data_IF_633670055399
#
_entry.id   IF_633670055399
#
_cell.length_a   1.000
_cell.length_b   1.000
_cell.length_c   1.000
_cell.angle_alpha   90.00
_cell.angle_beta   90.00
_cell.angle_gamma   90.00
#
_symmetry.space_group_name_H-M   'P 1'
#
loop_
_entity.id
_entity.type
_entity.pdbx_description
1 polymer ?
#
# COMPACT_ATOMS: atom_id res chain seq x y z
N UNK A 1 -14.61 -27.78 -12.66
CA UNK A 1 -15.06 -26.99 -11.47
C UNK A 1 -13.98 -26.18 -11.09
N UNK A 2 -14.25 -25.11 -11.83
CA UNK A 2 -13.17 -23.39 -11.36
C UNK A 2 -14.39 -22.22 -11.49
N UNK A 3 -14.43 -22.03 -10.10
CA UNK A 3 -15.04 -20.95 -10.12
C UNK A 3 -14.00 -19.84 -10.07
N UNK A 4 -13.64 -18.72 -11.39
CA UNK A 4 -13.01 -17.64 -11.33
C UNK A 4 -13.83 -16.23 -11.11
N UNK A 5 -13.76 -16.57 -9.76
CA UNK A 5 -14.39 -15.21 -8.60
C UNK A 5 -13.81 -13.77 -9.19
N UNK A 6 -15.10 -12.51 -10.31
CA UNK A 6 -14.87 -11.48 -10.52
C UNK A 6 -14.81 -10.80 -9.13
N UNK A 7 -13.81 -9.61 -9.07
CA UNK A 7 -13.86 -8.63 -8.49
C UNK A 7 -14.66 -7.73 -8.96
N UNK A 8 -15.72 -6.92 -7.55
CA UNK A 8 -17.10 -6.63 -7.95
C UNK A 8 -16.16 -4.97 -8.02
N UNK A 9 -15.96 -4.75 -9.46
CA UNK A 9 -15.49 -3.16 -9.78
C UNK A 9 -16.41 -2.25 -8.93
N UNK A 10 -16.32 -1.16 -7.77
CA UNK A 10 -16.75 -0.09 -7.68
C UNK A 10 -15.35 0.72 -7.34
N UNK A 11 -15.42 1.93 -8.47
CA UNK A 11 -15.34 3.25 -8.27
C UNK A 11 -13.78 3.91 -8.62
N UNK A 12 -13.39 3.82 -9.61
CA UNK A 12 -12.50 5.06 -10.14
C UNK A 12 -13.21 6.41 -9.30
N UNK A 13 -12.83 7.21 -8.64
CA UNK A 13 -13.68 8.38 -8.30
C UNK A 13 -12.09 9.37 -8.52
N UNK A 14 -11.80 9.58 -9.94
CA UNK A 14 -11.25 10.20 -10.62
C UNK A 14 -12.14 11.70 -10.49
N UNK A 15 -11.10 13.00 -10.24
CA UNK A 15 -11.67 14.11 -10.64
C UNK A 15 -11.78 14.05 -12.37
N UNK A 16 -12.58 14.52 -13.09
CA UNK A 16 -12.43 14.92 -14.28
C UNK A 16 -11.01 15.62 -14.78
N UNK A 17 -10.19 14.76 -15.74
CA UNK A 17 -8.50 14.84 -16.01
C UNK A 17 -7.83 14.15 -16.00
N UNK A 18 -7.77 13.61 -14.62
CA UNK A 18 -6.35 13.10 -13.84
C UNK A 18 -6.48 11.66 -13.76
N UNK A 19 -5.35 11.43 -14.79
CA UNK A 19 -4.99 9.66 -15.05
C UNK A 19 -3.92 9.43 -13.94
N UNK A 20 -4.47 8.91 -12.86
CA UNK A 20 -3.51 8.50 -11.87
C UNK A 20 -2.42 6.94 -12.53
N UNK A 21 -2.72 6.48 -13.46
CA UNK A 21 -2.57 5.19 -14.05
C UNK A 21 -1.61 5.51 -15.43
N UNK A 22 -0.31 5.18 -15.63
CA UNK A 22 0.17 5.25 -16.63
C UNK A 22 0.88 4.23 -16.79
N UNK A 23 0.41 3.49 -18.58
CA UNK A 23 1.33 2.00 -18.92
C UNK A 23 2.14 2.63 -19.87
N UNK A 24 2.72 1.61 -20.33
CA UNK A 24 3.82 1.53 -21.47
C UNK A 24 3.17 1.40 -22.68
N UNK A 25 1.49 0.74 -22.65
CA UNK A 25 0.77 0.27 -24.02
C UNK A 25 -0.53 0.23 -23.41
N UNK A 26 -1.59 0.48 -23.97
CA UNK A 26 -3.06 -0.02 -23.45
C UNK A 26 -3.22 -0.84 -23.18
N UNK A 27 -2.77 -1.98 -23.50
CA UNK A 27 -2.80 -3.65 -23.38
C UNK A 27 -2.52 -3.18 -22.17
N UNK A 28 -1.37 -3.23 -21.54
CA UNK A 28 -0.43 -3.76 -19.82
C UNK A 28 -1.53 -2.68 -19.39
N UNK A 29 -2.13 -1.44 -20.02
CA UNK A 29 -3.02 -0.75 -18.78
C UNK A 29 -4.18 -1.29 -18.50
N UNK A 30 -4.70 -2.24 -19.67
CA UNK A 30 -5.95 -2.96 -19.41
C UNK A 30 -5.84 -4.20 -17.98
N UNK A 31 -5.14 -4.44 -18.47
CA UNK A 31 -4.65 -5.94 -17.54
C UNK A 31 -4.40 -5.53 -16.06
N UNK A 32 -3.61 -4.90 -16.20
CA UNK A 32 -3.07 -4.53 -14.56
C UNK A 32 -4.16 -3.02 -13.96
N UNK A 33 -5.25 -2.50 -14.72
CA UNK A 33 -6.47 -2.10 -13.92
C UNK A 33 -7.49 -2.57 -13.89
N UNK A 34 -7.25 -4.13 -13.78
CA UNK A 34 -8.06 -5.06 -13.05
C UNK A 34 -7.60 -5.64 -11.78
N UNK A 35 -6.24 -5.63 -11.30
CA UNK A 35 -5.39 -6.30 -10.49
C UNK A 35 -4.93 -5.00 -9.15
N UNK A 36 -4.79 -3.92 -10.12
CA UNK A 36 -4.63 -2.60 -9.29
C UNK A 36 -5.73 -2.00 -9.52
N UNK A 37 -5.79 -0.57 -8.09
CA UNK A 37 -6.77 -0.02 -7.79
C UNK A 37 -6.45 1.04 -6.94
N UNK A 38 -6.91 2.14 -7.08
CA UNK A 38 -6.18 3.56 -6.45
C UNK A 38 -7.23 4.37 -6.21
N UNK A 39 -7.42 4.64 -5.00
CA UNK A 39 -8.60 5.77 -4.32
C UNK A 39 -8.16 7.27 -3.77
N UNK A 40 -8.31 7.76 -4.29
CA UNK A 40 -7.81 9.33 -3.61
C UNK A 40 -8.55 9.45 -2.60
N UNK A 41 -7.97 10.27 -1.74
CA UNK A 41 -8.84 10.65 -0.70
C UNK A 41 -9.09 9.77 0.19
N UNK A 42 -9.21 9.03 0.39
CA UNK A 42 -9.72 7.76 0.82
C UNK A 42 -9.38 7.97 2.63
N UNK A 43 -8.36 9.12 2.51
CA UNK A 43 -8.04 8.83 4.27
C UNK A 43 -8.41 10.63 4.33
N UNK A 44 -9.46 11.25 5.47
CA UNK A 44 -9.49 12.45 5.35
C UNK A 44 -8.06 12.97 5.63
N UNK A 45 -7.81 14.02 6.21
CA UNK A 45 -6.93 15.37 6.44
C UNK A 45 -6.68 14.99 8.14
N UNK A 46 -8.31 14.66 9.06
CA UNK A 46 -8.31 14.73 10.28
C UNK A 46 -7.96 13.23 10.03
N UNK A 47 -8.45 12.12 9.45
CA UNK A 47 -7.90 10.96 9.60
C UNK A 47 -6.35 10.52 9.35
N UNK A 48 -6.02 11.25 8.68
CA UNK A 48 -4.32 11.03 8.28
C UNK A 48 -3.83 11.95 9.64
N UNK A 49 -3.91 12.97 10.51
CA UNK A 49 -3.78 13.70 11.34
C UNK A 49 -3.90 12.73 12.82
N UNK A 50 -5.03 12.31 12.81
CA UNK A 50 -5.13 10.65 14.08
C UNK A 50 -3.98 9.85 14.11
N UNK A 51 -3.87 9.15 12.36
CA UNK A 51 -2.76 8.27 12.39
C UNK A 51 -1.38 8.73 12.66
N UNK A 52 -1.20 9.95 12.23
CA UNK A 52 0.31 10.42 12.51
C UNK A 52 0.57 10.61 14.01
N UNK A 53 -0.65 11.34 15.01
CA UNK A 53 -0.30 11.34 16.15
C UNK A 53 -0.29 10.02 16.67
N UNK A 54 -0.54 8.89 16.70
CA UNK A 54 -0.14 7.42 17.06
C UNK A 54 1.12 7.20 16.56
N UNK A 55 1.63 7.27 15.50
CA UNK A 55 2.55 6.70 14.89
C UNK A 55 3.46 6.95 15.19
N UNK A 56 3.66 8.54 14.97
CA UNK A 56 5.00 9.75 15.21
C UNK A 56 5.91 9.13 16.66
N UNK A 57 5.05 9.33 17.57
CA UNK A 57 5.99 8.72 18.46
C UNK A 57 6.82 7.89 18.61
N UNK A 58 6.27 6.61 18.33
CA UNK A 58 7.72 5.87 18.21
C UNK A 58 8.83 5.82 17.19
N UNK A 59 7.96 6.22 15.58
CA UNK A 59 8.97 6.10 14.78
C UNK A 59 9.89 7.13 14.95
N UNK A 60 9.96 8.59 15.65
CA UNK A 60 10.92 9.23 15.67
C UNK A 60 11.57 8.88 16.56
N UNK A 61 11.77 7.64 17.46
CA UNK A 61 12.73 7.09 18.45
C UNK A 61 13.78 6.26 17.61
N UNK A 62 13.01 5.84 16.05
CA UNK A 62 13.97 4.94 15.52
C UNK A 62 14.95 5.72 14.50
N UNK A 63 15.97 5.26 14.13
CA UNK A 63 17.00 5.49 13.48
C UNK A 63 16.57 4.90 11.78
N UNK A 64 16.07 5.75 10.76
CA UNK A 64 16.75 5.59 9.45
C UNK A 64 17.97 4.85 9.44
N UNK A 65 17.56 3.36 8.69
CA UNK A 65 18.41 2.61 8.46
C UNK A 65 18.44 2.76 6.62
N UNK A 66 19.96 2.06 6.46
CA UNK A 66 20.38 2.91 5.17
C UNK A 66 20.21 1.12 4.18
N UNK A 67 20.20 0.17 4.88
CA UNK A 67 20.25 -1.15 3.42
C UNK A 67 19.40 -2.21 4.74
N UNK A 68 18.58 -2.71 4.40
CA UNK A 68 17.69 -3.91 4.79
C UNK A 68 18.74 -4.97 4.41
N UNK A 69 18.60 -6.29 4.98
CA UNK A 69 18.81 -7.89 4.37
C UNK A 69 18.17 -8.28 3.07
N UNK A 70 17.87 -8.26 2.60
CA UNK A 70 17.30 -7.82 1.26
C UNK A 70 17.57 -6.74 -0.04
N UNK A 71 18.01 -5.79 0.71
CA UNK A 71 18.42 -4.53 0.33
C UNK A 71 17.22 -4.35 -0.97
N UNK A 72 16.20 -4.12 -0.17
CA UNK A 72 15.01 -3.33 -1.46
C UNK A 72 14.53 -2.29 -0.66
N UNK A 73 14.74 -1.98 0.07
CA UNK A 73 14.55 -0.63 1.08
C UNK A 73 15.68 -0.26 1.54
N UNK A 74 15.61 1.53 0.96
CA UNK A 74 17.15 2.34 1.41
C UNK A 74 16.26 3.47 2.17
N UNK A 75 17.01 3.88 3.15
CA UNK A 75 16.97 5.38 3.84
C UNK A 75 15.35 5.42 4.97
N UNK A 76 14.72 3.96 5.47
CA UNK A 76 13.94 4.13 5.90
C UNK A 76 13.80 3.62 7.30
N UNK A 77 12.75 3.47 7.93
CA UNK A 77 12.34 2.94 9.61
C UNK A 77 11.25 2.43 9.80
N UNK A 78 11.15 1.64 10.05
CA UNK A 78 9.62 0.72 10.38
C UNK A 78 9.25 0.08 11.60
N UNK A 79 7.98 -0.51 11.86
CA UNK A 79 7.49 -0.91 12.70
C UNK A 79 6.55 -2.37 11.78
N UNK A 80 5.99 -3.13 13.40
CA UNK A 80 4.98 -3.33 12.73
C UNK A 80 3.88 -3.78 14.00
N UNK A 81 2.70 -3.28 14.18
CA UNK A 81 2.00 -3.20 15.12
C UNK A 81 0.71 -4.44 14.58
N UNK A 82 0.27 -4.70 16.04
CA UNK A 82 -1.04 -4.92 16.28
C UNK A 82 -2.40 -4.44 16.88
N UNK A 83 -2.02 -3.50 17.72
CA UNK A 83 -2.64 -2.76 18.73
C UNK A 83 -2.57 -1.44 17.88
N UNK A 84 -3.85 -0.77 18.01
CA UNK A 84 -4.27 0.72 17.26
C UNK A 84 -5.27 1.44 18.21
N UNK A 85 -5.27 2.50 18.42
CA UNK A 85 -6.26 3.07 18.95
C UNK A 85 -7.86 3.31 18.10
N UNK A 86 -8.54 3.70 18.98
CA UNK A 86 -10.18 3.36 18.30
C UNK A 86 -10.20 4.21 16.92
N UNK A 87 -9.79 5.55 16.76
CA UNK A 87 -9.34 6.18 15.20
C UNK A 87 -8.79 5.43 13.80
N UNK A 88 -8.18 5.14 14.74
CA UNK A 88 -6.71 4.31 14.17
C UNK A 88 -7.08 3.17 13.54
N UNK A 89 -7.91 2.15 14.21
CA UNK A 89 -8.37 1.30 14.28
C UNK A 89 -9.53 0.79 12.87
N UNK A 90 -10.23 1.71 13.12
CA UNK A 90 -12.04 2.59 12.26
C UNK A 90 -11.19 2.82 10.90
N UNK A 91 -9.73 3.65 10.96
CA UNK A 91 -9.22 3.67 9.26
C UNK A 91 -8.99 2.62 8.81
N UNK A 92 -7.72 1.56 9.51
CA UNK A 92 -7.49 0.12 9.05
C UNK A 92 -8.68 -0.59 8.14
N UNK A 93 -9.80 -0.39 9.40
CA UNK A 93 -11.29 -1.46 9.00
C UNK A 93 -11.59 -1.12 8.24
N UNK A 94 -11.95 0.19 7.53
CA UNK A 94 -12.14 0.53 6.46
C UNK A 94 -11.20 -0.20 5.42
N UNK A 95 -9.94 0.22 5.55
CA UNK A 95 -9.32 -0.47 4.26
C UNK A 95 -9.11 -2.08 4.54
N UNK A 96 -9.36 -2.67 5.18
CA UNK A 96 -9.44 -4.38 5.31
C UNK A 96 -10.67 -4.39 4.35
N UNK A 97 -12.11 -3.66 4.63
CA UNK A 97 -13.52 -4.03 4.31
C UNK A 97 -13.59 -3.49 2.65
N UNK A 98 -12.29 -2.87 2.15
CA UNK A 98 -12.27 -1.81 0.98
C UNK A 98 -11.64 -3.06 -0.04
N UNK A 99 -10.98 -3.51 0.53
CA UNK A 99 -9.19 -4.10 -0.48
C UNK A 99 -9.28 -5.56 -0.34
N UNK A 100 -10.26 -6.26 0.68
CA UNK A 100 -10.00 -7.90 1.46
C UNK A 100 -11.60 -8.48 1.34
N UNK A 101 -11.41 -9.83 0.64
CA UNK A 101 -12.72 -10.64 0.52
C UNK A 101 -13.40 -10.93 2.07
N UNK A 102 -14.74 -10.80 2.55
CA UNK A 102 -15.09 -10.99 3.66
C UNK A 102 -14.36 -12.30 4.09
N UNK A 103 -13.76 -12.34 5.27
CA UNK A 103 -13.23 -13.56 6.33
C UNK A 103 -12.06 -13.83 5.53
N UNK A 104 -11.47 -13.16 4.18
CA UNK A 104 -9.77 -13.31 4.18
C UNK A 104 -9.07 -13.39 5.50
N UNK A 105 -7.89 -14.20 4.91
CA UNK A 105 -6.98 -14.22 6.59
C UNK A 105 -6.37 -13.04 6.17
N UNK A 106 -5.58 -12.34 6.82
CA UNK A 106 -4.95 -11.51 7.20
C UNK A 106 -3.67 -11.37 8.29
N UNK A 107 -2.65 -10.53 7.70
CA UNK A 107 -1.41 -10.99 8.90
C UNK A 107 -1.85 -10.01 10.09
N UNK A 108 -1.58 -10.70 11.37
CA UNK A 108 -1.74 -10.24 12.51
C UNK A 108 -1.46 -8.54 12.91
N UNK A 109 -0.39 -8.54 12.21
CA UNK A 109 0.21 -7.18 12.39
C UNK A 109 0.43 -6.28 10.89
N UNK A 110 0.17 -5.07 11.36
CA UNK A 110 0.13 -4.13 10.22
C UNK A 110 1.50 -3.40 9.74
N UNK A 111 1.88 -3.04 8.70
CA UNK A 111 3.53 -2.81 8.71
C UNK A 111 3.27 -1.44 8.25
N UNK A 112 4.24 -0.52 9.15
CA UNK A 112 4.22 0.67 9.31
C UNK A 112 5.56 1.12 8.36
N UNK A 113 5.50 1.82 7.11
CA UNK A 113 6.99 2.01 6.37
C UNK A 113 7.18 3.59 6.73
N UNK A 114 8.28 4.40 7.53
CA UNK A 114 8.60 5.58 7.22
C UNK A 114 9.63 5.75 5.93
N UNK A 115 10.07 6.13 5.06
CA UNK A 115 10.51 6.74 4.15
C UNK A 115 11.29 8.02 4.33
N UNK A 116 12.69 8.60 4.63
CA UNK A 116 13.14 9.76 4.41
C UNK A 116 12.55 10.46 3.49
N UNK A 117 13.21 11.60 2.61
CA UNK A 117 13.14 12.25 1.55
C UNK A 117 13.49 11.75 0.70
N UNK A 118 14.74 11.27 0.76
CA UNK A 118 15.65 10.40 -0.59
C UNK A 118 15.98 8.93 -0.45
N UNK A 119 14.59 8.50 0.69
CA UNK A 119 14.64 7.53 0.74
C UNK A 119 13.77 6.35 -0.57
N UNK A 120 14.13 5.35 -0.58
CA UNK A 120 13.52 4.58 -1.90
C UNK A 120 13.14 3.10 -2.04
N UNK A 121 12.22 2.39 -2.66
CA UNK A 121 12.42 1.04 -2.35
C UNK A 121 12.18 0.63 -3.83
N UNK A 122 13.29 -0.40 -4.03
CA UNK A 122 13.77 -1.23 -5.39
C UNK A 122 12.61 -1.71 -5.82
N UNK A 123 12.73 -1.68 -7.12
CA UNK A 123 12.11 -3.45 -7.71
C UNK A 123 12.23 -4.46 -7.26
N UNK A 124 11.16 -4.59 -6.53
CA UNK A 124 10.85 -6.59 -5.68
C UNK A 124 9.18 -6.86 -6.06
N UNK A 125 9.15 -8.05 -5.41
CA UNK A 125 8.25 -8.88 -5.41
C UNK A 125 8.12 -9.40 -3.32
N UNK A 126 7.25 -8.88 -3.21
CA UNK A 126 6.60 -9.48 -1.87
C UNK A 126 6.55 -10.78 -1.81
N UNK A 127 7.34 -11.13 -0.62
CA UNK A 127 7.43 -12.71 -0.84
C UNK A 127 6.42 -14.01 -0.64
N UNK A 128 6.13 -14.49 -1.50
CA UNK A 128 4.51 -15.33 -1.26
C UNK A 128 4.48 -16.42 -0.11
N UNK A 129 5.18 -16.37 0.52
CA UNK A 129 5.49 -17.36 1.52
C UNK A 129 4.78 -16.36 2.74
N UNK A 130 4.83 -15.22 2.80
CA UNK A 130 4.44 -14.37 4.02
C UNK A 130 3.20 -13.18 3.52
N UNK A 131 3.17 -12.91 2.54
CA UNK A 131 2.37 -12.01 1.68
C UNK A 131 1.15 -13.20 1.04
N UNK A 132 -0.45 -12.66 0.92
CA UNK A 132 -1.19 -13.20 0.45
C UNK A 132 -1.36 -12.98 -0.50
N UNK A 133 -2.42 -12.85 -1.41
CA UNK A 133 -2.81 -12.43 -2.64
C UNK A 133 -2.76 -10.97 -2.81
N UNK A 134 -3.33 -10.24 -1.85
CA UNK A 134 -4.01 -9.17 -1.84
C UNK A 134 -2.71 -7.66 -1.05
N UNK A 135 -2.31 -6.97 -1.57
CA UNK A 135 -1.56 -6.01 -1.11
C UNK A 135 -2.43 -4.53 -0.85
N UNK A 136 -2.58 -4.48 0.72
CA UNK A 136 -3.32 -2.97 0.22
C UNK A 136 -2.31 -1.71 1.62
N UNK A 137 -2.19 -0.81 0.70
CA UNK A 137 -1.26 0.06 1.30
C UNK A 137 -2.13 1.80 1.83
N UNK A 138 -1.97 2.30 2.07
CA UNK A 138 -2.18 4.20 2.74
C UNK A 138 -1.03 4.66 2.43
N UNK A 139 -1.06 5.72 1.54
CA UNK A 139 0.20 7.07 1.53
C UNK A 139 -0.18 8.25 2.14
N UNK A 140 0.73 8.33 2.95
CA UNK A 140 0.28 9.79 4.05
C UNK A 140 1.71 10.96 3.42
N UNK A 141 1.59 11.60 4.06
CA UNK A 141 2.61 12.86 4.09
C UNK A 141 2.72 13.37 2.89
N UNK A 142 3.44 12.63 1.87
CA UNK A 142 3.96 13.23 0.58
C UNK A 142 3.74 12.30 -0.50
N UNK A 143 3.24 12.62 -1.31
CA UNK A 143 3.05 11.90 -2.70
C UNK A 143 4.52 10.95 -3.16
N UNK A 144 4.26 9.88 -3.73
CA UNK A 144 5.03 8.67 -4.30
C UNK A 144 4.55 8.43 -5.38
N UNK A 145 5.73 7.62 -6.73
CA UNK A 145 5.35 7.00 -7.61
C UNK A 145 5.52 5.66 -7.42
N UNK A 146 4.63 4.73 -7.40
CA UNK A 146 4.87 3.35 -7.72
C UNK A 146 4.64 3.06 -8.55
N UNK A 147 6.25 2.40 -9.74
CA UNK A 147 6.09 1.98 -10.95
C UNK A 147 6.36 -0.06 -10.55
N UNK A 148 4.89 -0.68 -11.71
CA UNK A 148 5.04 -1.91 -11.66
C UNK A 148 5.22 -2.26 -12.85
N UNK A 149 6.76 -3.02 -13.26
CA UNK A 149 6.96 -3.94 -13.94
C UNK A 149 7.14 -5.48 -13.85
N UNK A 150 6.93 -6.49 -14.95
CA UNK A 150 6.82 -7.25 -15.21
C UNK A 150 7.81 -8.16 -14.82
N UNK A 151 8.17 -9.16 -13.85
CA UNK A 151 9.46 -9.90 -13.91
C UNK A 151 10.30 -10.39 -15.07
N UNK A 152 9.40 -10.50 -15.78
CA UNK A 152 9.48 -11.07 -17.38
C UNK A 152 10.87 -10.00 -17.89
N UNK A 153 10.50 -8.84 -17.79
CA UNK A 153 10.67 -7.36 -18.40
C UNK A 153 11.64 -6.53 -17.87
N UNK A 154 12.20 -7.62 -16.38
CA UNK A 154 13.27 -6.91 -15.75
C UNK A 154 14.71 -7.10 -16.30
N UNK A 155 15.38 -5.86 -16.72
CA UNK A 155 16.83 -5.68 -17.26
C UNK A 155 17.59 -6.12 -16.16
#
# INVERSE_FOLDING_TARGET
>A
MAACGRALGRGLCSAPGRRLMLGSDPAVLERVSRDVELREEFVSPEEEAALLRELEPSLKRLRYQREHWDQAIHGYRETERSRWGEESEAILQRVRDAAFLPGAEQLSMVHVLDLEKEGFIRAHVDSVKFCGDTIAGLCLLSAGVMRLVSEEDKI
#
